data_IF_200392300563
#
_entry.id   IF_200392300563
#
_cell.length_a   1.000
_cell.length_b   1.000
_cell.length_c   1.000
_cell.angle_alpha   90.00
_cell.angle_beta   90.00
_cell.angle_gamma   90.00
#
_symmetry.space_group_name_H-M   'P 1'
#
loop_
_entity.id
_entity.type
_entity.pdbx_description
1 polymer ?
#
# COMPACT_ATOMS: atom_id res chain seq x y z
N UNK A 1 -33.43 14.63 -3.67
CA UNK A 1 -32.32 13.92 -3.82
C UNK A 1 -32.14 12.39 -3.27
N UNK A 2 -31.71 11.38 -4.13
CA UNK A 2 -31.98 9.81 -3.93
C UNK A 2 -30.96 9.46 -3.25
N UNK A 3 -31.14 9.23 -2.21
CA UNK A 3 -30.41 8.97 -0.78
C UNK A 3 -29.58 7.95 -1.13
N UNK A 4 -28.40 7.28 -0.29
CA UNK A 4 -27.77 6.21 -0.89
C UNK A 4 -26.70 6.20 0.06
N UNK A 5 -26.44 4.99 0.98
CA UNK A 5 -25.50 4.38 1.81
C UNK A 5 -23.68 4.98 1.21
N UNK A 6 -23.82 4.56 -0.21
CA UNK A 6 -22.18 5.06 -0.64
C UNK A 6 -22.01 6.31 -0.98
N UNK A 7 -21.11 6.96 -0.51
CA UNK A 7 -20.26 8.28 -0.84
C UNK A 7 -20.78 8.63 -2.11
N UNK A 8 -20.53 9.94 -2.37
CA UNK A 8 -19.92 10.12 -4.42
C UNK A 8 -19.11 9.24 -4.90
N UNK A 9 -18.06 9.50 -4.25
CA UNK A 9 -16.60 9.20 -4.51
C UNK A 9 -16.34 7.61 -4.45
N UNK A 10 -16.71 6.41 -3.73
CA UNK A 10 -16.94 5.59 -4.03
C UNK A 10 -17.24 4.87 -5.48
N UNK A 11 -18.76 5.10 -5.34
CA UNK A 11 -19.57 5.64 -6.85
C UNK A 11 -19.03 5.72 -7.29
N UNK A 12 -18.08 6.58 -7.88
CA UNK A 12 -17.44 7.20 -8.97
C UNK A 12 -16.06 6.34 -9.25
N UNK A 13 -15.56 5.86 -8.18
CA UNK A 13 -14.33 4.74 -8.36
C UNK A 13 -14.90 3.35 -8.68
N UNK A 14 -16.11 3.24 -8.10
CA UNK A 14 -16.74 2.06 -8.71
C UNK A 14 -17.00 1.73 -10.32
N UNK A 15 -17.78 3.01 -10.65
CA UNK A 15 -18.09 3.13 -12.23
C UNK A 15 -16.77 2.78 -13.07
N UNK A 16 -15.57 3.84 -12.40
CA UNK A 16 -13.97 3.54 -13.49
C UNK A 16 -14.03 2.76 -13.00
N UNK A 17 -13.74 1.77 -12.52
CA UNK A 17 -13.25 0.74 -12.22
C UNK A 17 -14.09 -0.67 -13.52
N UNK A 18 -15.48 -0.66 -13.80
CA UNK A 18 -16.01 -0.97 -14.18
C UNK A 18 -16.83 -1.84 -13.57
N UNK A 19 -16.85 -1.93 -12.35
CA UNK A 19 -17.54 -2.97 -10.92
C UNK A 19 -19.27 -2.28 -10.51
N UNK A 20 -19.19 -1.03 -10.90
CA UNK A 20 -20.76 -0.65 -11.27
C UNK A 20 -21.96 -1.27 -11.42
N UNK A 21 -22.72 -1.85 -11.35
CA UNK A 21 -23.92 -2.93 -12.07
C UNK A 21 -24.40 -1.66 -13.38
N UNK A 22 -24.86 -2.20 -14.47
CA UNK A 22 -25.79 -1.78 -15.43
C UNK A 22 -24.66 -1.05 -16.50
N UNK A 23 -23.63 -0.65 -16.44
CA UNK A 23 -22.66 -0.27 -17.45
C UNK A 23 -22.44 -0.90 -19.07
N UNK A 24 -22.39 -0.74 -19.96
CA UNK A 24 -22.75 -0.79 -21.13
C UNK A 24 -21.39 -1.43 -21.64
N UNK A 25 -20.60 -1.07 -20.99
CA UNK A 25 -18.81 -1.15 -21.43
C UNK A 25 -18.24 -1.85 -20.94
N UNK A 26 -18.05 -2.34 -19.69
CA UNK A 26 -17.85 -2.78 -18.42
C UNK A 26 -16.48 -3.71 -18.94
N UNK A 27 -16.87 -4.77 -19.93
CA UNK A 27 -15.82 -5.68 -20.19
C UNK A 27 -14.76 -4.87 -20.96
N UNK A 28 -14.64 -4.10 -21.53
CA UNK A 28 -13.70 -2.95 -22.36
C UNK A 28 -12.79 -2.50 -20.92
N UNK A 29 -13.68 -1.80 -19.94
CA UNK A 29 -12.95 -0.93 -18.79
C UNK A 29 -11.84 -1.63 -18.36
N UNK A 30 -12.40 -3.54 -18.08
CA UNK A 30 -11.74 -4.53 -17.19
C UNK A 30 -10.79 -4.66 -18.02
N UNK A 31 -10.70 -4.96 -19.17
CA UNK A 31 -9.58 -5.66 -20.42
C UNK A 31 -8.32 -4.04 -19.80
N UNK A 32 -8.56 -3.20 -20.15
CA UNK A 32 -7.85 -1.96 -19.77
C UNK A 32 -7.03 -1.46 -18.67
N UNK A 33 -7.95 -2.07 -17.70
CA UNK A 33 -7.33 -2.23 -16.48
C UNK A 33 -6.35 -3.10 -15.62
N UNK A 34 -6.70 -4.40 -16.32
CA UNK A 34 -5.90 -5.09 -16.38
C UNK A 34 -4.30 -5.34 -17.03
N UNK A 35 -4.48 -4.92 -18.40
CA UNK A 35 -3.25 -4.65 -18.97
C UNK A 35 -2.93 -3.49 -18.70
N UNK A 36 -3.01 -2.66 -17.76
CA UNK A 36 -1.84 -1.43 -17.41
C UNK A 36 -1.42 -1.96 -16.67
N UNK A 37 -2.30 -2.79 -15.10
CA UNK A 37 -1.54 -3.40 -14.09
C UNK A 37 -0.82 -4.15 -14.11
N UNK A 38 -1.52 -4.87 -15.32
CA UNK A 38 -0.37 -6.26 -15.40
C UNK A 38 1.42 -5.68 -16.34
N UNK A 39 0.70 -4.82 -17.35
CA UNK A 39 2.22 -4.27 -17.35
C UNK A 39 3.13 -3.44 -17.05
N UNK A 40 2.36 -2.67 -15.92
CA UNK A 40 3.34 -2.42 -14.36
C UNK A 40 4.02 -2.98 -13.90
N UNK A 41 3.09 -4.01 -13.51
CA UNK A 41 3.52 -5.01 -12.57
C UNK A 41 5.16 -6.09 -13.57
N UNK A 42 5.07 -6.63 -14.50
CA UNK A 42 6.25 -6.70 -15.29
C UNK A 42 7.21 -6.38 -14.97
N UNK A 43 7.00 -4.67 -15.58
CA UNK A 43 8.31 -3.90 -15.26
C UNK A 43 9.03 -3.97 -14.04
N UNK A 44 7.92 -4.31 -13.33
CA UNK A 44 8.37 -4.23 -11.51
C UNK A 44 8.81 -5.69 -11.13
N UNK A 45 8.81 -6.36 -11.50
CA UNK A 45 8.88 -7.77 -11.79
C UNK A 45 10.21 -8.55 -11.82
N UNK A 46 10.55 -7.47 -13.38
CA UNK A 46 11.49 -7.77 -14.08
C UNK A 46 12.88 -6.40 -13.31
N UNK A 47 12.49 -5.49 -12.80
CA UNK A 47 13.42 -4.86 -12.15
C UNK A 47 13.76 -6.03 -10.60
N UNK A 48 12.97 -6.44 -9.96
CA UNK A 48 13.31 -7.25 -8.94
C UNK A 48 13.89 -8.64 -9.11
N UNK A 49 13.73 -9.20 -9.71
CA UNK A 49 14.48 -10.14 -10.65
C UNK A 49 16.05 -9.75 -10.82
N UNK A 50 16.12 -8.96 -11.93
CA UNK A 50 17.12 -8.97 -12.77
C UNK A 50 18.40 -7.95 -12.27
N UNK A 51 17.63 -6.66 -11.03
CA UNK A 51 18.40 -5.99 -10.56
C UNK A 51 19.18 -6.49 -9.66
N UNK A 52 20.91 -6.58 -9.38
CA UNK A 52 21.85 -6.76 -8.50
C UNK A 52 21.59 -5.13 -7.13
N UNK A 53 21.06 -5.11 -6.36
CA UNK A 53 20.41 -4.45 -6.11
C UNK A 53 21.84 -3.43 -4.83
N UNK A 54 22.04 -2.52 -5.09
CA UNK A 54 23.07 -2.27 -4.55
C UNK A 54 22.95 -1.28 -3.15
N UNK A 55 21.65 -1.30 -2.15
CA UNK A 55 21.09 -1.08 -1.33
C UNK A 55 19.94 -2.43 -0.89
N UNK A 56 19.82 -3.01 0.33
CA UNK A 56 18.96 -4.06 0.64
C UNK A 56 17.52 -2.85 0.59
N UNK A 57 18.21 -1.50 1.01
CA UNK A 57 16.58 -0.54 1.41
C UNK A 57 16.35 -0.54 -0.48
N UNK A 58 17.03 -0.41 -1.20
CA UNK A 58 16.29 -0.50 -2.72
C UNK A 58 15.88 -1.89 -3.01
N UNK A 59 15.93 -2.45 -3.14
CA UNK A 59 15.61 -3.73 -2.79
C UNK A 59 14.31 -3.89 -2.52
N UNK A 60 14.41 -3.82 -1.25
CA UNK A 60 12.46 -3.65 -0.35
C UNK A 60 11.79 -2.68 -0.95
N UNK A 61 12.36 -1.52 -0.91
CA UNK A 61 11.29 -0.54 -1.85
C UNK A 61 10.79 -1.12 -2.88
N UNK A 62 11.47 -1.86 -4.29
CA UNK A 62 10.85 -2.48 -5.13
C UNK A 62 10.16 -3.94 -5.09
N UNK A 63 10.42 -4.68 -4.01
CA UNK A 63 10.19 -5.93 -3.32
C UNK A 63 8.30 -5.13 -2.87
N UNK A 64 8.48 -3.91 -2.06
CA UNK A 64 7.70 -3.69 -1.48
C UNK A 64 6.37 -2.83 -2.25
N UNK A 65 6.68 -2.34 -3.24
CA UNK A 65 5.89 -1.59 -4.04
C UNK A 65 5.02 -2.64 -4.54
N UNK A 66 6.02 -3.58 -5.46
CA UNK A 66 5.50 -4.50 -6.35
C UNK A 66 4.49 -5.58 -5.47
N UNK A 67 4.77 -5.96 -4.39
CA UNK A 67 3.57 -7.06 -3.79
C UNK A 67 2.47 -5.65 -3.39
N UNK A 68 2.78 -4.76 -2.61
CA UNK A 68 1.34 -3.61 -3.09
C UNK A 68 0.68 -3.82 -3.89
N UNK A 69 1.09 -3.34 -5.38
CA UNK A 69 0.56 -3.39 -6.72
C UNK A 69 -0.10 -5.14 -7.39
N UNK A 70 0.67 -6.26 -6.33
CA UNK A 70 -0.23 -7.40 -6.62
C UNK A 70 -1.39 -7.79 -6.15
N UNK A 71 -1.58 -7.19 -5.03
CA UNK A 71 -2.90 -7.39 -3.67
C UNK A 71 -3.47 -6.56 -4.51
N UNK A 72 -2.93 -5.19 -4.95
CA UNK A 72 -4.30 -4.28 -5.63
C UNK A 72 -5.30 -4.67 -6.34
N UNK A 73 -3.90 -5.31 -7.45
CA UNK A 73 -5.04 -6.28 -8.41
C UNK A 73 -5.79 -7.29 -8.16
N UNK A 74 -5.15 -8.18 -7.16
CA UNK A 74 -5.88 -9.43 -6.38
C UNK A 74 -7.20 -8.73 -6.25
N UNK A 75 -7.12 -7.71 -5.09
CA UNK A 75 -8.30 -6.89 -4.45
C UNK A 75 -10.02 -6.83 -5.78
N UNK A 76 -9.16 -6.51 -7.38
CA UNK A 76 -10.11 -5.62 -8.02
C UNK A 76 -10.41 -7.01 -8.76
N UNK A 77 -9.84 -8.20 -8.94
CA UNK A 77 -10.20 -9.12 -9.77
C UNK A 77 -11.03 -10.13 -8.62
N UNK A 78 -10.68 -10.01 -7.54
CA UNK A 78 -11.92 -10.80 -7.16
C UNK A 78 -13.19 -9.80 -6.41
N UNK A 79 -13.50 -8.36 -6.56
CA UNK A 79 -14.19 -7.92 -7.02
C UNK A 79 -14.96 -7.98 -8.29
N UNK A 80 -13.94 -8.09 -8.90
CA UNK A 80 -15.05 -8.40 -10.90
C UNK A 80 -15.68 -9.66 -10.42
N UNK A 81 -14.87 -10.71 -9.94
CA UNK A 81 -15.40 -12.31 -9.93
C UNK A 81 -16.57 -12.14 -8.97
N UNK A 82 -16.82 -11.29 -8.27
CA UNK A 82 -17.68 -11.38 -7.27
C UNK A 82 -18.85 -10.43 -7.81
N UNK A 83 -19.11 -9.75 -9.09
CA UNK A 83 -19.70 -8.65 -8.83
C UNK A 83 -20.97 -8.82 -8.86
N UNK A 84 -21.38 -10.17 -8.91
CA UNK A 84 -23.22 -10.83 -9.07
C UNK A 84 -23.50 -10.20 -7.45
N UNK A 85 -22.83 -11.07 -6.37
CA UNK A 85 -22.81 -10.54 -5.19
C UNK A 85 -22.92 -9.00 -4.66
N UNK A 86 -21.84 -8.40 -5.22
CA UNK A 86 -21.72 -7.07 -4.79
C UNK A 86 -23.19 -6.32 -5.55
N UNK A 87 -23.60 -7.04 -6.81
CA UNK A 87 -25.19 -6.28 -7.09
C UNK A 87 -26.13 -6.62 -5.96
N UNK A 88 -26.58 -7.44 -5.88
CA UNK A 88 -27.46 -8.51 -4.72
C UNK A 88 -26.81 -7.33 -3.10
N UNK A 89 -25.75 -7.28 -2.86
CA UNK A 89 -25.69 -6.34 -1.72
C UNK A 89 -26.12 -4.81 -2.21
N UNK A 90 -26.04 -4.31 -3.18
CA UNK A 90 -26.43 -2.98 -3.60
C UNK A 90 -27.72 -2.97 -4.06
N UNK A 91 -28.63 -4.12 -3.94
CA UNK A 91 -29.91 -4.10 -4.27
C UNK A 91 -30.54 -4.48 -2.60
N UNK A 92 -29.79 -4.86 -2.29
CA UNK A 92 -30.44 -5.49 -0.68
C UNK A 92 -30.59 -3.85 -0.15
N UNK A 93 -29.18 -3.30 -0.10
CA UNK A 93 -29.03 -1.75 0.39
C UNK A 93 -30.22 -0.64 0.05
N UNK A 94 -30.47 -0.82 -1.44
CA UNK A 94 -31.51 -0.14 -1.74
C UNK A 94 -32.81 -0.56 -1.39
N UNK A 95 -33.25 -1.38 -1.29
CA UNK A 95 -34.51 -2.01 -0.68
C UNK A 95 -34.67 -1.46 1.03
N UNK A 96 -33.48 -1.93 1.29
CA UNK A 96 -33.78 -1.32 3.05
C UNK A 96 -33.88 0.14 3.02
N UNK A 97 -33.42 0.89 2.07
CA UNK A 97 -33.60 2.43 1.98
C UNK A 97 -35.10 2.42 2.23
N UNK A 98 -35.78 1.72 0.63
CA UNK A 98 -37.08 1.81 0.18
C UNK A 98 -38.49 1.49 1.87
N UNK A 99 -37.56 -0.05 2.18
CA UNK A 99 -38.65 -0.25 3.03
C UNK A 99 -39.23 0.50 4.28
N UNK A 100 -38.25 1.17 4.51
CA UNK A 100 -37.99 2.02 6.31
C UNK A 100 -37.74 2.96 6.09
N UNK A 101 -38.23 4.09 5.02
CA UNK A 101 -38.89 5.21 5.37
C UNK A 101 -40.06 5.70 6.17
N UNK A 102 -40.78 4.84 6.49
CA UNK A 102 -41.73 5.05 7.14
C UNK A 102 -42.09 5.20 8.57
N UNK A 103 -40.94 5.12 9.30
CA UNK A 103 -40.55 5.34 10.51
C UNK A 103 -39.17 6.31 10.78
N UNK A 104 -40.02 7.36 11.59
CA UNK A 104 -38.70 8.33 11.52
C UNK A 104 -37.28 7.71 12.37
N UNK A 105 -37.14 7.15 13.39
CA UNK A 105 -36.01 6.77 14.13
C UNK A 105 -35.01 5.91 13.23
N UNK A 106 -35.64 5.09 12.19
CA UNK A 106 -34.94 4.42 11.53
C UNK A 106 -34.41 5.07 10.23
N UNK A 107 -34.87 6.48 9.89
CA UNK A 107 -34.43 7.07 8.93
C UNK A 107 -33.18 7.94 9.69
N UNK A 108 -33.23 8.37 10.57
CA UNK A 108 -32.57 8.82 11.58
C UNK A 108 -31.22 8.19 11.60
N UNK A 109 -31.26 7.45 11.66
CA UNK A 109 -29.98 6.00 12.03
C UNK A 109 -29.21 5.74 10.38
N UNK A 110 -30.48 4.84 9.65
CA UNK A 110 -29.80 5.53 8.29
C UNK A 110 -28.91 6.90 7.53
N UNK A 111 -29.88 7.54 7.87
CA UNK A 111 -28.76 8.95 7.48
C UNK A 111 -27.53 9.35 8.35
N UNK A 112 -27.75 8.76 9.69
CA UNK A 112 -26.20 8.73 10.40
C UNK A 112 -25.43 8.23 9.84
N UNK A 113 -26.19 6.85 9.47
CA UNK A 113 -24.74 5.79 9.42
C UNK A 113 -24.37 6.12 7.62
N UNK A 114 -25.27 7.01 6.97
CA UNK A 114 -24.40 7.10 5.50
C UNK A 114 -23.85 8.43 5.49
N UNK A 115 -24.36 9.43 6.70
CA UNK A 115 -23.04 10.37 6.53
C UNK A 115 -21.55 10.36 7.13
N UNK A 116 -21.95 9.32 7.70
CA UNK A 116 -20.61 8.77 8.76
C UNK A 116 -19.89 7.81 7.65
N UNK A 117 -20.38 7.00 6.59
CA UNK A 117 -19.52 5.96 5.95
C UNK A 117 -19.04 7.11 4.75
N UNK A 118 -19.99 8.24 4.32
CA UNK A 118 -19.45 9.31 3.09
C UNK A 118 -18.20 10.26 4.31
N UNK A 119 -18.12 10.43 5.24
CA UNK A 119 -16.75 11.25 6.29
C UNK A 119 -16.22 10.24 6.38
N UNK A 120 -15.82 8.95 6.93
CA UNK A 120 -15.12 7.91 6.81
C UNK A 120 -14.22 7.72 5.08
N UNK A 121 -15.04 7.56 4.27
CA UNK A 121 -14.91 7.43 2.76
C UNK A 121 -13.76 8.81 2.32
N UNK A 122 -14.39 9.70 2.37
CA UNK A 122 -12.92 10.96 2.29
C UNK A 122 -12.45 11.12 2.99
N UNK A 123 -12.09 10.66 4.38
CA UNK A 123 -10.74 10.63 4.99
C UNK A 123 -10.13 9.81 4.71
N UNK A 124 -10.49 8.13 4.47
CA UNK A 124 -9.92 7.08 3.93
C UNK A 124 -9.18 7.63 2.23
N UNK A 125 -9.57 7.89 1.28
CA UNK A 125 -9.31 8.03 0.27
C UNK A 125 -7.96 9.36 0.07
N UNK A 126 -8.50 10.42 1.08
CA UNK A 126 -7.64 11.45 1.24
C UNK A 126 -6.51 10.97 2.14
N UNK A 127 -6.83 10.23 2.61
CA UNK A 127 -5.14 9.83 3.18
C UNK A 127 -4.12 9.09 2.47
N UNK A 128 -4.56 7.96 1.44
CA UNK A 128 -3.85 7.50 0.81
C UNK A 128 -3.56 8.07 -0.65
N UNK A 129 -4.01 9.08 -0.87
CA UNK A 129 -3.53 10.02 -1.81
C UNK A 129 -2.70 10.87 -1.63
N UNK A 130 -2.91 11.23 0.04
CA UNK A 130 -1.45 12.04 0.93
C UNK A 130 -0.78 11.37 1.00
N UNK A 131 -0.27 10.26 0.73
CA UNK A 131 0.24 8.83 1.47
C UNK A 131 1.28 8.49 -0.12
N UNK A 132 0.67 8.77 -0.89
CA UNK A 132 1.32 8.67 -2.60
C UNK A 132 2.61 9.60 -2.47
N UNK A 133 1.36 11.35 -2.56
CA UNK A 133 2.19 12.09 -2.22
C UNK A 133 3.63 12.34 -1.82
N UNK A 134 3.35 12.11 -0.53
CA UNK A 134 4.59 11.91 0.25
C UNK A 134 5.34 11.04 0.14
N UNK A 135 5.58 9.54 -0.44
CA UNK A 135 6.36 8.63 -1.13
C UNK A 135 6.78 9.20 -2.15
N UNK A 136 6.01 10.39 -3.41
CA UNK A 136 7.18 10.35 -4.49
C UNK A 136 7.37 11.74 -4.05
N UNK A 137 7.18 12.61 -3.27
CA UNK A 137 8.10 13.73 -2.77
C UNK A 137 9.70 12.72 -1.86
N UNK A 138 9.66 12.03 -1.14
CA UNK A 138 10.55 11.20 -0.25
C UNK A 138 11.28 11.38 -1.93
N UNK A 139 10.79 9.75 -2.62
CA UNK A 139 11.68 9.48 -3.80
C UNK A 139 12.15 10.88 -4.61
N UNK A 140 11.87 12.21 -4.82
CA UNK A 140 12.66 13.23 -5.74
C UNK A 140 13.60 13.93 -4.91
N UNK A 141 13.11 13.68 -3.94
CA UNK A 141 14.04 14.58 -2.54
C UNK A 141 15.59 13.90 -2.11
N UNK A 142 15.27 12.12 -2.24
CA UNK A 142 16.15 11.52 -2.37
C UNK A 142 17.50 11.84 -3.49
N UNK A 143 17.16 12.41 -4.81
CA UNK A 143 17.37 12.53 -5.93
C UNK A 143 18.16 13.85 -5.99
N UNK A 144 17.49 14.74 -5.16
CA UNK A 144 18.34 16.07 -5.21
C UNK A 144 19.29 16.19 -3.63
N UNK A 145 19.15 15.60 -3.22
CA UNK A 145 20.06 15.46 -1.91
C UNK A 145 21.06 14.73 -2.40
N UNK A 146 21.51 14.23 -3.32
CA UNK A 146 22.68 13.04 -3.66
C UNK A 146 23.08 13.84 -4.82
N UNK A 147 24.33 14.84 -4.59
CA UNK A 147 25.30 15.59 -6.14
C UNK A 147 25.56 14.41 -7.69
N UNK A 148 25.70 13.14 -6.78
CA UNK A 148 25.76 11.96 -7.97
C UNK A 148 24.86 11.84 -8.73
N UNK A 149 23.84 11.77 -8.20
CA UNK A 149 21.94 11.54 -9.02
C UNK A 149 21.82 12.65 -9.69
N UNK A 150 22.33 13.83 -9.95
CA UNK A 150 21.92 14.95 -10.76
C UNK A 150 21.98 14.50 -12.08
N UNK A 151 22.90 13.61 -12.93
CA UNK A 151 23.42 13.10 -13.74
C UNK A 151 22.03 12.36 -14.50
N UNK A 152 21.14 12.11 -15.67
CA UNK A 152 19.57 11.96 -15.99
C UNK A 152 19.99 9.51 -15.64
N UNK A 153 20.98 9.12 -15.64
CA UNK A 153 21.28 8.10 -15.98
C UNK A 153 21.09 7.41 -14.95
N UNK A 154 21.57 8.32 -13.38
CA UNK A 154 21.79 8.21 -11.69
C UNK A 154 20.74 8.37 -11.03
N UNK A 155 19.74 8.92 -11.77
CA UNK A 155 18.19 9.08 -10.92
C UNK A 155 17.66 8.13 -11.01
N UNK A 156 17.39 7.90 -9.35
CA UNK A 156 16.41 7.04 -9.06
C UNK A 156 14.34 7.36 -9.02
N UNK A 157 14.36 6.50 -9.83
CA UNK A 157 12.50 6.08 -10.36
C UNK A 157 11.65 6.62 -9.12
N UNK A 158 10.42 7.11 -9.22
CA UNK A 158 9.32 6.93 -8.07
C UNK A 158 9.22 6.01 -7.96
N UNK A 159 8.98 4.52 -8.87
CA UNK A 159 8.98 3.55 -8.89
C UNK A 159 9.98 2.37 -9.40
N UNK A 160 10.62 1.77 -8.72
CA UNK A 160 11.58 0.66 -8.63
C UNK A 160 11.01 -0.14 -10.68
N UNK A 161 11.67 0.09 -11.17
CA UNK A 161 11.06 -0.53 -12.73
C UNK A 161 12.28 -0.63 -13.62
N UNK A 162 12.64 -1.77 -14.09
CA UNK A 162 13.44 -1.91 -15.36
C UNK A 162 12.05 -1.95 -16.48
N UNK A 163 12.65 -0.71 -17.41
CA UNK A 163 12.46 -0.38 -18.99
C UNK A 163 12.96 -0.97 -20.05
N UNK A 164 12.44 -1.23 -20.78
CA UNK A 164 13.36 -1.84 -21.98
C UNK A 164 14.59 -0.95 -23.02
N UNK A 165 14.33 0.66 -22.68
CA UNK A 165 14.83 1.45 -23.39
C UNK A 165 15.58 2.31 -21.92
N UNK A 166 16.59 2.85 -22.34
CA UNK A 166 17.89 3.86 -21.75
C UNK A 166 16.92 4.97 -21.65
N UNK A 167 16.97 5.49 -20.02
CA UNK A 167 16.77 7.20 -19.95
C UNK A 167 18.05 7.92 -19.71
N UNK A 168 18.66 8.13 -21.18
CA UNK A 168 19.58 8.97 -21.05
C UNK A 168 19.46 10.51 -21.29
N UNK A 169 18.14 10.91 -21.52
CA UNK A 169 17.77 12.62 -21.72
C UNK A 169 16.77 12.65 -20.14
N UNK A 170 17.38 13.86 -19.53
CA UNK A 170 16.24 15.19 -18.99
C UNK A 170 14.69 14.89 -18.71
N UNK A 171 14.62 14.91 -20.57
CA UNK A 171 13.07 14.82 -20.58
C UNK A 171 12.17 13.63 -20.63
N UNK A 172 13.24 12.22 -20.83
CA UNK A 172 12.73 10.85 -20.75
C UNK A 172 12.88 10.58 -19.45
N UNK A 173 13.45 11.05 -18.43
CA UNK A 173 13.29 10.95 -17.20
C UNK A 173 12.10 11.42 -16.46
N UNK A 174 11.77 12.82 -16.99
CA UNK A 174 10.30 13.60 -16.17
C UNK A 174 9.33 13.29 -16.65
N UNK A 175 9.62 12.53 -18.20
CA UNK A 175 8.13 12.03 -18.76
C UNK A 175 8.15 10.95 -18.03
N UNK A 176 8.90 9.86 -17.89
CA UNK A 176 8.60 8.51 -17.20
C UNK A 176 7.94 9.00 -15.58
N UNK A 177 8.46 10.06 -14.98
CA UNK A 177 8.32 10.06 -13.52
C UNK A 177 6.89 11.14 -13.37
N UNK A 178 6.32 12.03 -14.12
CA UNK A 178 5.12 12.00 -14.66
C UNK A 178 4.54 11.02 -15.10
N UNK A 179 3.91 9.66 -15.79
CA UNK A 179 3.76 8.44 -15.85
C UNK A 179 3.94 7.73 -14.68
N UNK A 180 4.72 7.77 -14.23
CA UNK A 180 4.80 6.60 -12.77
C UNK A 180 3.89 7.43 -11.07
N UNK A 181 3.74 8.94 -11.09
CA UNK A 181 3.20 9.60 -10.38
C UNK A 181 1.57 9.57 -10.63
N UNK A 182 1.15 9.61 -11.68
CA UNK A 182 -0.14 9.20 -12.03
C UNK A 182 -0.57 7.47 -11.83
N UNK A 183 0.14 7.01 -12.39
CA UNK A 183 -0.23 5.40 -11.80
C UNK A 183 0.18 5.24 -10.69
N UNK A 184 1.02 5.38 -9.30
CA UNK A 184 1.21 5.84 -8.03
C UNK A 184 -0.39 6.38 -7.42
N UNK A 185 -1.05 7.77 -8.39
CA UNK A 185 -2.08 8.25 -8.04
C UNK A 185 -3.13 7.08 -7.99
N UNK A 186 -3.61 6.47 -9.32
CA UNK A 186 -4.02 5.67 -9.39
C UNK A 186 -4.92 4.54 -8.69
N UNK A 187 -3.27 4.02 -8.14
CA UNK A 187 -3.06 2.57 -6.78
C UNK A 187 -3.48 3.17 -5.99
N UNK A 188 -3.20 4.43 -5.25
CA UNK A 188 -3.48 4.68 -4.28
C UNK A 188 -5.10 5.40 -4.18
N UNK A 189 -5.58 6.01 -5.28
CA UNK A 189 -7.21 5.76 -5.38
C UNK A 189 -7.67 4.58 -5.59
N UNK A 190 -7.41 3.21 -6.06
CA UNK A 190 -7.90 2.30 -6.12
C UNK A 190 -7.98 1.59 -4.69
N UNK A 191 -6.81 1.44 -4.18
CA UNK A 191 -7.17 1.39 -2.36
C UNK A 191 -7.93 1.78 -1.85
N UNK A 192 -7.80 3.52 -2.03
CA UNK A 192 -8.64 4.03 -0.67
C UNK A 192 -10.37 3.76 -1.51
N UNK A 193 -10.45 3.41 -2.39
CA UNK A 193 -11.71 3.08 -2.68
C UNK A 193 -12.28 1.49 -2.66
N UNK A 194 -11.27 0.82 -2.13
CA UNK A 194 -11.52 -0.66 -1.77
C UNK A 194 -11.58 -0.60 -0.29
N UNK A 195 -10.72 0.05 0.23
CA UNK A 195 -11.28 0.19 1.88
C UNK A 195 -12.04 1.23 2.62
N UNK A 196 -12.22 2.07 1.67
CA UNK A 196 -13.58 2.75 1.71
C UNK A 196 -14.80 1.44 1.55
N UNK A 197 -14.80 1.05 0.71
CA UNK A 197 -15.93 0.23 0.20
C UNK A 197 -16.36 -0.72 1.35
N UNK A 198 -15.00 -1.53 1.69
CA UNK A 198 -15.37 -2.29 2.93
C UNK A 198 -15.22 -1.49 4.25
N UNK A 199 -15.07 -0.50 4.65
CA UNK A 199 -15.51 0.67 5.72
C UNK A 199 -17.23 0.68 5.52
N UNK A 200 -17.64 1.06 4.47
CA UNK A 200 -19.26 1.09 4.35
C UNK A 200 -19.55 0.16 4.66
N UNK A 201 -19.53 -1.38 4.01
CA UNK A 201 -19.72 -2.36 3.93
C UNK A 201 -20.15 -3.08 5.39
N UNK A 202 -19.28 -2.43 6.52
CA UNK A 202 -18.79 -3.04 7.84
C UNK A 202 -19.87 -2.26 8.38
N UNK A 203 -20.12 -0.93 8.10
CA UNK A 203 -21.04 0.01 8.91
C UNK A 203 -22.94 -0.08 8.76
N UNK A 204 -23.00 -1.04 7.27
CA UNK A 204 -24.22 -1.30 7.07
C UNK A 204 -24.71 -2.42 7.50
N UNK A 205 -24.58 -3.09 8.06
CA UNK A 205 -24.69 -4.50 8.94
C UNK A 205 -25.73 -4.19 10.14
N UNK A 206 -27.09 -4.76 10.65
CA UNK A 206 -27.38 -4.43 11.59
C UNK A 206 -27.25 -4.73 12.97
N UNK A 207 -26.38 -6.33 12.71
CA UNK A 207 -26.12 -6.95 14.13
C UNK A 207 -24.35 -7.06 14.23
N UNK A 208 -24.61 -6.31 15.76
CA UNK A 208 -23.52 -5.52 15.95
C UNK A 208 -22.28 -6.88 16.31
N UNK A 209 -22.31 -8.34 16.14
CA UNK A 209 -21.92 -9.45 16.19
C UNK A 209 -20.94 -9.44 14.79
N UNK A 210 -21.83 -9.09 13.97
CA UNK A 210 -21.60 -9.28 12.21
C UNK A 210 -20.43 -7.67 12.25
N UNK A 211 -20.88 -6.54 12.49
CA UNK A 211 -20.28 -5.58 12.18
C UNK A 211 -18.49 -5.57 13.44
N UNK A 212 -18.44 -6.46 14.43
CA UNK A 212 -17.74 -6.30 14.89
C UNK A 212 -16.35 -7.26 14.40
N UNK A 213 -16.74 -8.44 13.69
CA UNK A 213 -16.18 -9.28 13.01
C UNK A 213 -15.74 -8.16 11.54
N UNK A 214 -16.21 -7.64 10.79
CA UNK A 214 -15.70 -6.95 9.78
C UNK A 214 -14.92 -6.32 10.14
N UNK A 215 -15.50 -5.50 11.21
CA UNK A 215 -14.28 -4.24 11.34
C UNK A 215 -12.97 -4.99 11.91
N UNK A 216 -12.61 -6.15 12.36
CA UNK A 216 -11.72 -6.99 12.70
C UNK A 216 -11.24 -7.70 11.69
N UNK A 217 -11.64 -7.91 10.77
CA UNK A 217 -11.06 -8.28 9.42
C UNK A 217 -10.84 -7.51 8.94
N UNK A 218 -10.88 -6.09 9.31
CA UNK A 218 -10.22 -4.98 8.33
C UNK A 218 -9.08 -4.26 9.00
N UNK A 219 -9.34 -4.83 10.11
CA UNK A 219 -8.40 -4.25 11.50
C UNK A 219 -6.67 -5.31 10.88
N UNK A 220 -7.19 -6.46 10.72
CA UNK A 220 -6.16 -7.50 10.66
C UNK A 220 -5.84 -7.27 8.97
N UNK A 221 -6.22 -6.97 8.11
CA UNK A 221 -5.83 -7.01 6.80
C UNK A 221 -5.14 -5.52 6.43
N UNK A 222 -5.48 -4.72 7.16
CA UNK A 222 -4.62 -3.62 7.46
C UNK A 222 -3.42 -3.37 8.09
N UNK A 223 -3.24 -4.65 8.96
CA UNK A 223 -2.05 -4.48 10.23
C UNK A 223 -1.50 -5.68 9.08
N UNK A 224 -1.96 -6.47 8.45
CA UNK A 224 -1.34 -7.73 7.84
C UNK A 224 -0.15 -7.38 6.85
N UNK A 225 -0.42 -6.33 6.45
CA UNK A 225 -0.06 -5.41 5.23
C UNK A 225 1.54 -5.15 6.09
N UNK A 226 1.26 -3.87 7.41
CA UNK A 226 2.22 -3.17 7.82
C UNK A 226 3.23 -4.36 7.85
N UNK A 227 2.89 -5.47 8.77
CA UNK A 227 3.26 -6.72 9.52
C UNK A 227 4.19 -6.81 8.68
N UNK A 228 4.35 -7.21 7.58
CA UNK A 228 5.11 -8.10 6.36
C UNK A 228 6.06 -6.78 5.78
N UNK A 229 6.04 -5.54 6.41
CA UNK A 229 7.12 -4.37 6.30
C UNK A 229 8.11 -4.51 7.11
N UNK A 230 7.36 -4.63 8.25
CA UNK A 230 7.83 -5.16 9.46
C UNK A 230 9.17 -5.97 9.94
N UNK A 231 8.39 -7.50 9.23
CA UNK A 231 8.98 -8.65 9.56
C UNK A 231 10.22 -8.77 8.31
N UNK A 232 9.98 -7.88 7.14
CA UNK A 232 11.36 -8.08 6.23
C UNK A 232 12.75 -6.97 6.83
N UNK A 233 11.83 -5.86 7.32
CA UNK A 233 12.86 -4.96 8.29
C UNK A 233 13.91 -5.77 9.05
N UNK A 234 12.93 -6.57 10.27
CA UNK A 234 14.04 -7.39 10.89
C UNK A 234 14.40 -8.58 10.61
N UNK A 235 13.66 -9.15 9.64
CA UNK A 235 15.10 -10.45 8.92
C UNK A 235 16.21 -9.51 8.37
N UNK A 236 15.95 -8.63 7.73
CA UNK A 236 17.09 -7.88 7.05
C UNK A 236 18.40 -7.95 8.18
N UNK A 237 17.81 -6.99 9.12
CA UNK A 237 18.39 -6.24 10.64
C UNK A 237 19.00 -7.56 10.87
N UNK A 238 18.84 -8.81 10.86
CA UNK A 238 19.21 -9.98 11.81
C UNK A 238 20.41 -10.63 10.91
N UNK A 239 19.78 -10.46 9.26
CA UNK A 239 21.01 -11.27 8.15
C UNK A 239 21.85 -10.49 7.98
N UNK A 240 22.03 -9.25 8.16
CA UNK A 240 22.91 -8.28 8.00
C UNK A 240 23.59 -8.49 9.32
N UNK A 241 23.48 -8.70 10.31
CA UNK A 241 24.13 -9.00 11.53
C UNK A 241 25.04 -10.21 11.47
N UNK A 242 24.35 -10.88 11.16
CA UNK A 242 25.23 -13.00 10.72
C UNK A 242 26.54 -12.60 10.18
N UNK A 243 26.22 -11.43 8.99
CA UNK A 243 27.29 -10.74 7.72
C UNK A 243 28.45 -11.14 8.84
N UNK A 244 28.58 -9.93 9.79
CA UNK A 244 29.52 -9.51 10.68
C UNK A 244 30.02 -10.25 11.40
N UNK A 245 29.07 -11.42 11.89
CA UNK A 245 29.70 -12.45 12.92
C UNK A 245 30.40 -13.38 12.41
N UNK A 246 29.65 -13.55 10.63
CA UNK A 246 30.24 -14.79 10.25
C UNK A 246 32.00 -14.43 9.83
N UNK A 247 31.95 -13.05 9.30
CA UNK A 247 33.59 -12.26 8.67
C UNK A 247 34.06 -12.74 10.08
N UNK A 248 33.59 -11.81 11.18
CA UNK A 248 34.49 -12.34 12.29
C UNK A 248 35.00 -13.57 12.92
N UNK A 249 34.18 -14.89 13.03
CA UNK A 249 34.57 -16.36 12.64
C UNK A 249 35.25 -16.45 11.87
N UNK A 250 35.70 -16.36 10.76
CA UNK A 250 36.41 -16.56 9.75
C UNK A 250 37.75 -16.39 10.35
N UNK A 251 38.54 -17.59 9.82
CA UNK A 251 39.94 -17.28 9.82
C UNK A 251 40.76 -16.50 9.38
N UNK A 252 39.87 -15.13 10.09
CA UNK A 252 40.63 -14.18 8.78
C UNK A 252 42.20 -13.90 9.47
N UNK A 253 42.79 -14.50 10.61
CA UNK A 253 44.46 -13.79 11.08
C UNK A 253 45.03 -14.88 10.47
N UNK A 254 44.49 -16.12 9.53
CA UNK A 254 45.36 -17.00 8.92
C UNK A 254 45.55 -16.96 6.93
N UNK A 255 45.02 -15.63 6.91
CA UNK A 255 44.49 -14.73 5.22
C UNK A 255 45.52 -13.96 5.19
N UNK A 256 45.97 -14.00 3.56
CA UNK A 256 47.48 -13.01 3.31
C UNK A 256 46.70 -11.81 3.68
N UNK A 257 47.80 -10.35 4.36
CA UNK A 257 47.64 -8.97 4.98
C UNK A 257 46.89 -8.28 4.05
N UNK A 258 46.47 -8.32 2.34
CA UNK A 258 45.83 -7.96 1.49
C UNK A 258 44.08 -8.46 2.32
N UNK A 259 43.95 -9.04 2.28
CA UNK A 259 42.24 -10.15 2.17
C UNK A 259 41.90 -10.25 3.81
N UNK A 260 42.94 -9.93 5.04
CA UNK A 260 42.85 -9.71 6.25
C UNK A 260 42.42 -7.87 6.61
N UNK A 261 42.42 -7.13 5.64
CA UNK A 261 42.25 -5.90 5.91
C UNK A 261 40.96 -5.72 5.14
N UNK A 262 40.35 -6.57 4.18
CA UNK A 262 39.11 -6.50 3.65
C UNK A 262 37.85 -6.90 4.54
N UNK A 263 38.49 -8.05 5.32
CA UNK A 263 37.82 -8.46 6.19
C UNK A 263 37.44 -7.69 7.74
N UNK A 264 38.34 -6.67 8.01
CA UNK A 264 38.55 -5.97 9.00
C UNK A 264 37.35 -4.76 8.66
N UNK A 265 37.42 -4.65 7.25
CA UNK A 265 36.73 -3.69 6.66
C UNK A 265 34.86 -4.09 6.80
N UNK A 266 34.95 -5.10 6.50
CA UNK A 266 33.92 -5.88 6.51
C UNK A 266 32.91 -5.64 7.99
N UNK A 267 34.07 -6.13 8.99
CA UNK A 267 33.52 -6.24 9.98
C UNK A 267 33.15 -4.98 10.42
N UNK A 268 34.04 -4.13 10.24
CA UNK A 268 34.02 -2.50 10.95
C UNK A 268 32.64 -2.50 10.15
N UNK A 269 32.00 -2.11 8.73
CA UNK A 269 31.04 -2.14 8.00
C UNK A 269 29.50 -2.70 8.31
N UNK A 270 30.00 -3.90 8.76
CA UNK A 270 28.42 -4.66 9.20
C UNK A 270 27.77 -4.10 11.24
N UNK A 271 28.60 -3.75 11.62
CA UNK A 271 28.19 -2.82 12.84
C UNK A 271 27.30 -2.27 12.68
N UNK A 272 27.63 -1.31 11.30
CA UNK A 272 26.21 -0.92 11.02
C UNK A 272 25.01 -1.52 10.34
N UNK A 273 24.05 -2.19 11.17
CA UNK A 273 23.28 -2.83 10.66
C UNK A 273 22.26 -2.32 9.47
N UNK A 274 21.74 -2.52 8.73
CA UNK A 274 21.19 -2.63 7.30
C UNK A 274 19.81 -2.62 8.46
N UNK A 275 18.84 -1.29 8.21
CA UNK A 275 17.80 -1.42 8.71
C UNK A 275 16.96 -0.52 7.16
N UNK A 276 15.84 -1.02 7.37
CA UNK A 276 14.48 -0.34 6.27
C UNK A 276 14.01 0.73 7.26
N UNK A 277 14.14 2.41 6.73
CA UNK A 277 13.47 3.36 7.82
C UNK A 277 12.17 3.69 6.80
N UNK A 278 11.28 3.65 7.90
CA UNK A 278 9.65 4.72 7.21
C UNK A 278 10.32 5.88 7.17
N UNK A 279 10.73 6.57 5.75
CA UNK A 279 10.73 8.02 5.40
C UNK A 279 12.44 9.38 6.97
N UNK A 280 12.51 7.64 6.32
CA UNK A 280 14.34 7.89 7.75
C UNK A 280 13.52 8.79 9.06
N UNK A 281 12.49 8.54 9.25
CA UNK A 281 11.83 8.89 10.85
C UNK A 281 12.25 7.97 11.89
N UNK A 282 11.87 6.56 11.01
CA UNK A 282 11.46 5.42 12.20
C UNK A 282 12.30 3.82 11.39
N UNK A 283 12.51 3.15 12.20
CA UNK A 283 13.04 1.89 11.65
C UNK A 283 12.14 1.11 11.44
N UNK A 284 11.58 0.48 10.64
CA UNK A 284 10.79 -0.64 10.62
C UNK A 284 11.24 -2.17 11.14
N UNK A 285 10.97 -2.38 12.36
CA UNK A 285 11.54 -3.18 12.86
C UNK A 285 10.37 -3.98 13.80
N UNK A 286 10.28 -5.30 14.45
CA UNK A 286 9.41 -6.24 14.86
C UNK A 286 8.64 -5.56 16.18
N UNK A 287 9.48 -5.05 16.93
CA UNK A 287 9.87 -4.50 17.96
C UNK A 287 8.59 -3.12 18.09
N UNK A 288 8.40 -2.25 16.62
CA UNK A 288 7.84 -0.77 16.15
C UNK A 288 6.49 -1.35 16.14
N UNK A 289 6.35 -2.58 15.21
CA UNK A 289 5.13 -2.96 15.07
C UNK A 289 4.57 -3.40 16.18
N UNK A 290 5.38 -4.06 17.34
CA UNK A 290 4.19 -4.52 18.82
C UNK A 290 4.01 -2.77 19.18
N UNK A 291 5.02 -2.28 19.26
CA UNK A 291 4.59 -0.94 20.11
C UNK A 291 3.22 -0.06 19.37
N UNK A 292 3.20 -0.30 18.04
CA UNK A 292 1.77 0.64 17.06
C UNK A 292 0.61 -0.14 17.96
N UNK A 293 0.87 -1.72 17.50
CA UNK A 293 -0.29 -2.65 18.13
C UNK A 293 -0.55 -2.28 19.35
N UNK A 294 -0.06 -2.14 20.45
CA UNK A 294 -0.08 -1.45 21.70
C UNK A 294 -0.66 -0.35 21.99
N UNK A 295 -0.09 0.59 21.15
CA UNK A 295 -0.97 1.61 21.11
C UNK A 295 -1.91 1.59 20.87
N UNK A 296 -2.72 1.27 19.98
CA UNK A 296 -4.33 1.11 19.13
C UNK A 296 -4.59 0.37 20.40
N UNK A 297 -3.95 -0.58 20.70
CA UNK A 297 -4.83 -1.56 21.82
C UNK A 297 -5.67 -0.25 23.07
N UNK A 298 -4.37 0.46 23.42
CA UNK A 298 -4.79 1.62 24.89
C UNK A 298 -5.63 2.70 24.10
N UNK A 299 -5.49 3.01 22.97
CA UNK A 299 -6.71 3.94 22.63
C UNK A 299 -8.41 3.34 22.46
N UNK A 300 -7.99 2.15 21.94
CA UNK A 300 -9.25 1.21 21.89
C UNK A 300 -10.12 1.03 23.56
N UNK A 301 -9.52 0.81 24.67
CA UNK A 301 -9.22 0.52 25.49
C UNK A 301 -9.43 2.03 26.41
N UNK A 302 -9.02 3.07 26.12
CA UNK A 302 -9.90 4.33 26.55
C UNK A 302 -11.12 5.28 25.84
N UNK A 303 -11.12 4.78 24.56
CA UNK A 303 -12.88 4.34 24.14
C UNK A 303 -13.52 4.08 24.07
N UNK A 304 -13.52 2.42 25.09
CA UNK A 304 -14.41 1.61 25.81
C UNK A 304 -14.48 2.13 27.50
N UNK A 305 -13.72 2.72 27.58
CA UNK A 305 -13.90 3.29 29.03
C UNK A 305 -14.64 5.14 29.23
N UNK A 306 -14.63 5.21 28.41
CA UNK A 306 -15.15 6.61 28.01
C UNK A 306 -16.91 6.44 27.17
N UNK A 307 -17.02 5.10 26.99
CA UNK A 307 -19.04 4.64 26.57
C UNK A 307 -19.43 3.95 27.39
#
# INVERSE_FOLDING_TARGET
MRMSTFSRTVKAGLRFFGIWPYLPLTWLTRSYWIISFVTAQVFQYIYVVNNEPSSFSEFMDGVGSTVTHSFTLIKLIILWVNQRKFKDILQMMTADWQNHTSKHQHLNIMTKTAFLASRMSRIIVGWNLCSVVMYSLGAIAANVGNPEKWKPYNRELILKMKFPFEISTHTIYVVVTLVQFIHLVFIGFTLGIFNSLLATLSLNEPNAAAILVKCIMFYISMNFEVFLYCYAGEYLSAKSKLIGDAAYDSLWYNVAAKNRRIVLFVVLRSQKRLTITCGKVMDLTLERFTSVMKASASYISVLLAMY
#
